data_IF_295713337752
#
_entry.id   IF_295713337752
#
_cell.length_a   1.000
_cell.length_b   1.000
_cell.length_c   1.000
_cell.angle_alpha   90.00
_cell.angle_beta   90.00
_cell.angle_gamma   90.00
#
_symmetry.space_group_name_H-M   'P 1'
#
loop_
_entity.id
_entity.type
_entity.pdbx_description
1 polymer ?
#
# COMPACT_ATOMS: atom_id res chain seq x y z
N UNK A 1 -17.00 8.90 46.75
CA UNK A 1 -17.20 9.67 44.95
C UNK A 1 -17.12 8.28 44.05
N UNK A 2 -17.86 7.83 43.82
CA UNK A 2 -17.77 6.81 42.41
C UNK A 2 -18.33 7.91 41.36
N UNK A 3 -17.19 7.62 40.55
CA UNK A 3 -17.69 8.28 39.45
C UNK A 3 -17.70 7.52 38.42
N UNK A 4 -19.27 6.52 38.16
CA UNK A 4 -19.54 5.42 37.15
C UNK A 4 -19.29 6.32 35.58
N UNK A 5 -18.32 6.26 34.89
CA UNK A 5 -18.36 6.53 33.57
C UNK A 5 -19.00 5.34 32.65
N UNK A 6 -20.24 5.56 31.95
CA UNK A 6 -20.87 5.18 31.56
C UNK A 6 -20.34 5.13 30.22
N UNK A 7 -19.65 4.09 29.27
CA UNK A 7 -19.12 4.66 28.13
C UNK A 7 -19.88 3.49 27.30
N UNK A 8 -21.60 4.28 26.82
CA UNK A 8 -22.30 4.11 25.87
C UNK A 8 -21.61 4.42 24.18
N UNK A 9 -20.59 3.07 24.09
CA UNK A 9 -20.72 3.14 23.01
C UNK A 9 -21.73 2.46 22.21
N UNK A 10 -21.94 3.64 21.54
CA UNK A 10 -22.99 3.48 19.89
C UNK A 10 -22.40 2.78 19.05
N UNK A 11 -22.75 1.44 19.17
CA UNK A 11 -21.76 0.33 18.05
C UNK A 11 -22.51 0.89 16.40
N UNK A 12 -21.90 1.90 16.28
CA UNK A 12 -22.15 2.39 14.88
C UNK A 12 -21.20 1.40 13.98
N UNK A 13 -21.78 0.83 13.06
CA UNK A 13 -21.11 -0.50 12.49
C UNK A 13 -21.01 0.27 11.06
N UNK A 14 -20.98 1.48 11.19
CA UNK A 14 -20.47 2.14 9.74
C UNK A 14 -18.55 2.05 9.98
N UNK A 15 -18.08 0.78 9.54
CA UNK A 15 -17.10 0.43 8.75
C UNK A 15 -16.85 1.51 7.30
N UNK A 16 -16.79 2.41 7.54
CA UNK A 16 -16.83 3.21 5.88
C UNK A 16 -14.91 2.97 5.64
N UNK A 17 -15.40 1.61 4.75
CA UNK A 17 -14.21 1.10 4.11
C UNK A 17 -13.70 2.42 2.99
N UNK A 18 -12.70 3.16 3.41
CA UNK A 18 -12.40 4.36 1.89
C UNK A 18 -12.24 3.82 0.44
N UNK A 19 -13.68 3.13 0.14
CA UNK A 19 -13.54 2.34 -1.48
C UNK A 19 -14.23 3.34 -2.00
N UNK A 20 -14.19 3.87 -2.77
CA UNK A 20 -14.92 5.09 -3.94
C UNK A 20 -16.21 4.69 -4.24
N UNK A 21 -17.30 5.07 -4.29
CA UNK A 21 -18.47 4.43 -4.19
C UNK A 21 -18.93 4.28 -5.37
N UNK A 22 -18.08 4.42 -6.79
CA UNK A 22 -18.06 3.49 -7.94
C UNK A 22 -17.38 2.53 -7.87
N UNK A 23 -16.68 2.20 -6.84
CA UNK A 23 -15.81 0.72 -7.13
C UNK A 23 -16.75 -0.35 -6.37
N UNK A 24 -17.02 -0.05 -5.58
CA UNK A 24 -17.76 -0.90 -4.32
C UNK A 24 -18.68 -2.29 -4.55
N UNK A 25 -18.86 -2.41 -6.05
CA UNK A 25 -19.41 -3.70 -6.64
C UNK A 25 -18.45 -4.45 -7.57
N UNK A 26 -17.09 -3.81 -7.43
CA UNK A 26 -15.86 -4.62 -7.20
C UNK A 26 -15.28 -5.60 -6.33
N UNK A 27 -15.93 -4.94 -5.47
CA UNK A 27 -15.72 -6.42 -3.99
C UNK A 27 -17.09 -6.83 -3.86
N UNK A 28 -16.14 -8.45 -3.03
CA UNK A 28 -17.48 -9.34 -2.55
C UNK A 28 -17.73 -9.10 -1.26
N UNK A 29 -19.43 -9.46 -1.41
CA UNK A 29 -20.29 -8.46 -0.02
C UNK A 29 -19.40 -8.88 1.26
N UNK A 30 -18.35 -10.31 1.18
CA UNK A 30 -17.57 -10.20 2.56
C UNK A 30 -16.34 -9.94 2.90
N UNK A 31 -16.23 -8.93 1.94
CA UNK A 31 -14.89 -8.43 2.00
C UNK A 31 -14.38 -7.84 3.40
N UNK A 32 -15.41 -7.27 3.93
CA UNK A 32 -14.94 -6.87 5.70
C UNK A 32 -14.02 -8.21 6.33
N UNK A 33 -14.68 -9.16 5.74
CA UNK A 33 -14.02 -10.82 6.61
C UNK A 33 -12.66 -11.08 5.78
N UNK A 34 -12.85 -11.17 4.26
CA UNK A 34 -11.50 -11.47 3.43
C UNK A 34 -10.45 -10.30 3.82
N UNK A 35 -10.54 -9.23 4.05
CA UNK A 35 -9.75 -8.36 4.25
C UNK A 35 -9.42 -8.76 5.68
N UNK A 36 -10.31 -9.07 6.43
CA UNK A 36 -9.42 -9.05 8.10
C UNK A 36 -8.49 -10.80 7.82
N UNK A 37 -8.98 -11.75 7.19
CA UNK A 37 -8.51 -12.95 7.14
C UNK A 37 -7.30 -13.07 6.51
N UNK A 38 -6.85 -11.86 5.31
CA UNK A 38 -5.67 -11.66 4.73
C UNK A 38 -4.56 -10.54 6.17
N UNK A 39 -5.03 -9.98 6.41
CA UNK A 39 -4.40 -8.67 7.55
C UNK A 39 -3.52 -9.34 8.63
N UNK A 40 -5.05 -9.98 9.14
CA UNK A 40 -4.38 -10.90 10.42
C UNK A 40 -4.41 -12.27 11.20
N UNK A 41 -4.91 -13.05 10.21
CA UNK A 41 -5.04 -14.42 10.31
C UNK A 41 -3.95 -14.84 9.41
N UNK A 42 -3.71 -14.53 8.11
CA UNK A 42 -2.45 -14.96 7.25
C UNK A 42 -0.99 -14.78 7.50
N UNK A 43 -1.40 -13.00 7.44
CA UNK A 43 -0.61 -11.97 7.91
C UNK A 43 0.17 -11.81 9.44
N UNK A 44 -0.50 -12.46 10.33
CA UNK A 44 -0.40 -12.46 11.94
C UNK A 44 -0.39 -11.12 12.07
N UNK A 45 -1.15 -10.15 11.61
CA UNK A 45 -1.03 -8.60 11.93
C UNK A 45 0.42 -8.08 11.88
N UNK A 46 0.91 -8.37 10.90
CA UNK A 46 2.43 -7.82 10.37
C UNK A 46 2.08 -7.70 8.85
N UNK A 47 2.96 -6.53 8.67
CA UNK A 47 3.18 -6.07 6.87
C UNK A 47 4.04 -7.31 6.25
N UNK A 48 3.36 -7.97 5.13
CA UNK A 48 3.95 -9.09 4.40
C UNK A 48 5.10 -8.64 3.64
N UNK A 49 5.52 -7.02 3.41
CA UNK A 49 6.78 -6.99 3.09
C UNK A 49 7.83 -6.20 3.72
N UNK A 50 7.60 -6.22 4.99
CA UNK A 50 8.51 -5.36 5.94
C UNK A 50 8.28 -5.70 6.90
N UNK A 51 6.88 -6.37 7.47
CA UNK A 51 7.10 -7.27 8.89
C UNK A 51 6.53 -6.05 9.69
N UNK A 52 6.52 -4.77 9.33
CA UNK A 52 6.12 -3.64 10.76
C UNK A 52 4.68 -4.34 11.02
N UNK A 53 4.54 -4.20 12.48
CA UNK A 53 3.20 -4.72 13.22
C UNK A 53 2.00 -3.65 12.95
N UNK A 54 1.02 -4.12 12.99
CA UNK A 54 -0.55 -3.37 13.20
C UNK A 54 -0.11 -2.67 14.08
N UNK A 55 -0.62 -1.36 14.20
CA UNK A 55 -1.38 -0.47 15.70
C UNK A 55 -0.33 -0.24 16.01
N UNK A 56 1.02 0.00 16.13
CA UNK A 56 2.06 0.15 16.63
C UNK A 56 2.66 1.48 16.44
N UNK A 57 3.24 2.20 17.02
CA UNK A 57 4.47 3.71 16.45
C UNK A 57 6.03 2.71 16.12
N UNK A 58 5.96 2.62 15.48
CA UNK A 58 7.50 2.13 14.65
C UNK A 58 8.83 3.80 14.50
N UNK A 59 9.52 3.82 14.60
CA UNK A 59 10.80 4.28 14.52
C UNK A 59 11.71 4.14 13.34
N UNK A 60 11.95 4.72 12.34
CA UNK A 60 12.26 4.75 11.49
C UNK A 60 13.77 5.60 10.66
N UNK A 61 14.20 5.72 9.88
CA UNK A 61 15.29 6.48 9.47
C UNK A 61 15.23 7.22 8.07
N UNK A 62 13.57 6.90 7.30
CA UNK A 62 12.98 7.54 6.51
C UNK A 62 13.20 6.79 4.66
N UNK A 63 14.45 5.98 5.46
CA UNK A 63 14.93 5.03 3.61
C UNK A 63 14.12 4.27 3.89
N UNK A 64 13.12 3.55 4.88
CA UNK A 64 13.07 2.50 4.87
C UNK A 64 13.45 1.39 6.15
N UNK A 65 14.71 1.65 6.77
CA UNK A 65 14.99 1.06 7.76
C UNK A 65 14.55 1.36 8.70
N UNK A 66 13.83 0.42 10.14
CA UNK A 66 13.16 0.40 11.10
C UNK A 66 13.39 -0.29 12.10
N UNK A 67 13.12 0.21 13.40
CA UNK A 67 13.48 -0.34 14.88
C UNK A 67 12.73 -1.59 15.14
N UNK A 68 12.59 -2.91 14.82
CA UNK A 68 12.11 -4.35 15.59
C UNK A 68 12.05 -3.76 17.38
N UNK A 69 11.25 -3.49 17.99
CA UNK A 69 11.33 -3.76 19.63
C UNK A 69 10.80 -5.19 19.98
N UNK A 70 9.82 -6.02 19.01
CA UNK A 70 9.87 -7.26 19.73
C UNK A 70 11.14 -8.07 19.58
N UNK A 71 12.06 -7.94 18.60
CA UNK A 71 13.25 -8.73 17.99
C UNK A 71 14.40 -7.40 18.52
N UNK A 72 14.53 -6.50 19.01
CA UNK A 72 15.41 -5.52 19.60
C UNK A 72 16.65 -5.09 18.26
N UNK A 73 16.13 -5.23 17.11
CA UNK A 73 16.99 -5.33 15.86
C UNK A 73 16.33 -3.97 14.48
N UNK A 74 17.70 -3.88 14.22
CA UNK A 74 17.28 -2.86 12.71
C UNK A 74 16.72 -3.44 11.91
N UNK A 75 15.53 -3.32 10.74
CA UNK A 75 15.33 -4.49 10.27
C UNK A 75 15.24 -3.00 8.92
N UNK A 76 15.67 -3.92 7.41
CA UNK A 76 15.69 -3.23 5.99
C UNK A 76 14.06 -2.73 5.75
N UNK A 77 14.05 -1.59 4.61
CA UNK A 77 12.71 -1.66 3.85
C UNK A 77 11.94 -3.35 3.49
N UNK A 78 12.53 -4.12 3.23
CA UNK A 78 12.19 -5.45 3.25
C UNK A 78 11.82 -6.61 4.20
N UNK A 79 12.02 -5.94 5.59
CA UNK A 79 11.88 -6.68 6.94
C UNK A 79 13.13 -7.66 7.12
N UNK A 80 14.23 -7.97 6.73
CA UNK A 80 15.31 -8.32 6.72
C UNK A 80 16.40 -7.39 7.69
N UNK A 81 16.88 -8.59 8.72
CA UNK A 81 17.30 -7.71 9.90
C UNK A 81 19.02 -7.08 9.41
N UNK A 82 19.31 -6.22 10.01
CA UNK A 82 20.66 -5.17 9.40
C UNK A 82 20.91 -4.97 10.44
N UNK A 83 22.67 -4.55 10.50
CA UNK A 83 23.17 -4.20 11.36
C UNK A 83 23.11 -2.47 10.87
N UNK A 84 22.78 -1.57 11.61
CA UNK A 84 23.39 0.06 11.16
C UNK A 84 24.68 0.19 11.80
N UNK A 85 25.10 0.24 10.93
CA UNK A 85 26.65 0.86 11.35
C UNK A 85 27.05 2.04 11.01
N UNK A 86 26.04 2.75 10.46
CA UNK A 86 26.02 4.07 10.15
C UNK A 86 25.52 5.38 11.32
N UNK A 87 26.71 6.06 11.79
CA UNK A 87 25.97 6.99 12.92
C UNK A 87 24.81 7.66 11.94
N UNK A 88 23.78 7.66 12.61
CA UNK A 88 22.26 8.01 12.24
C UNK A 88 22.54 9.53 13.63
N UNK A 89 22.25 10.36 12.66
CA UNK A 89 21.45 11.88 13.45
C UNK A 89 20.49 11.67 14.39
N UNK A 90 19.95 11.66 15.89
CA UNK A 90 18.66 11.35 16.38
C UNK A 90 17.37 12.01 15.43
N UNK A 91 17.72 13.08 15.54
CA UNK A 91 16.93 13.90 14.77
C UNK A 91 16.14 13.68 13.12
N UNK A 92 17.21 12.89 12.59
CA UNK A 92 16.35 12.07 11.60
C UNK A 92 15.51 11.07 11.72
N UNK A 93 15.07 10.89 13.04
CA UNK A 93 14.81 9.09 13.39
C UNK A 93 13.47 10.26 13.21
N UNK A 94 12.35 9.42 12.73
CA UNK A 94 11.01 9.52 12.74
C UNK A 94 10.10 8.40 13.27
N UNK A 95 9.04 8.48 13.88
CA UNK A 95 7.89 7.75 14.77
C UNK A 95 6.81 7.88 13.08
N UNK A 96 6.26 6.47 13.16
CA UNK A 96 5.21 6.19 12.21
C UNK A 96 3.90 5.41 13.45
N UNK A 97 2.94 5.69 13.62
CA UNK A 97 1.88 4.54 13.63
C UNK A 97 1.08 3.99 12.03
N UNK A 98 1.72 2.35 12.27
CA UNK A 98 1.58 1.45 11.73
C UNK A 98 0.28 0.92 11.49
N UNK A 99 -0.55 1.25 10.16
CA UNK A 99 -1.69 0.35 9.90
C UNK A 99 -1.50 -0.46 8.72
N UNK A 100 -2.03 -1.40 8.83
CA UNK A 100 -2.40 -2.65 7.37
C UNK A 100 -3.67 -2.13 6.98
N UNK A 101 -3.26 -1.94 5.62
CA UNK A 101 -4.62 -2.20 4.52
C UNK A 101 -4.34 -3.93 3.80
N UNK A 102 -5.69 -4.16 3.41
CA UNK A 102 -5.48 -5.27 1.87
C UNK A 102 -5.46 -4.93 0.75
N UNK A 103 -4.31 -5.11 0.20
CA UNK A 103 -3.77 -4.58 -1.20
C UNK A 103 -3.93 -6.03 -2.44
N UNK A 104 -4.50 -5.10 -3.55
CA UNK A 104 -4.57 -5.95 -4.47
C UNK A 104 -2.67 -5.90 -5.35
N UNK A 105 -2.37 -6.94 -5.96
CA UNK A 105 -1.17 -7.28 -5.93
C UNK A 105 -1.30 -7.13 -8.06
N UNK A 106 -2.08 -7.36 -8.21
CA UNK A 106 -2.27 -6.24 -9.96
C UNK A 106 -2.79 -4.96 -10.13
N UNK A 107 -2.92 -4.24 -8.63
CA UNK A 107 -4.19 -3.05 -8.95
C UNK A 107 -5.70 -3.53 -9.02
N UNK A 108 -5.87 -4.63 -9.72
CA UNK A 108 -7.30 -4.53 -10.30
C UNK A 108 -7.97 -4.94 -8.79
N UNK A 109 -9.36 -4.17 -8.13
CA UNK A 109 -9.94 -4.09 -7.25
C UNK A 109 -10.91 -5.01 -7.14
N UNK A 110 -11.53 -5.66 -8.50
CA UNK A 110 -12.31 -6.93 -8.48
C UNK A 110 -11.60 -8.23 -8.63
N UNK A 111 -10.44 -8.46 -8.95
CA UNK A 111 -9.50 -9.76 -8.87
C UNK A 111 -9.20 -10.04 -7.26
N UNK A 112 -10.40 -10.29 -6.67
CA UNK A 112 -10.30 -10.63 -4.90
C UNK A 112 -9.43 -11.94 -4.71
N UNK A 113 -9.14 -12.95 -5.57
CA UNK A 113 -8.79 -14.18 -5.04
C UNK A 113 -7.56 -13.98 -3.79
N UNK A 114 -7.46 -14.65 -2.89
CA UNK A 114 -6.60 -14.50 -1.38
C UNK A 114 -5.10 -14.46 -2.21
N UNK A 115 -4.82 -15.36 -2.79
CA UNK A 115 -3.74 -15.09 -3.56
C UNK A 115 -2.81 -13.82 -4.10
N UNK A 116 -3.78 -12.92 -4.41
CA UNK A 116 -3.93 -11.54 -4.80
C UNK A 116 -3.86 -10.57 -4.56
N UNK A 117 -4.20 -10.68 -3.05
CA UNK A 117 -3.88 -9.73 -1.78
C UNK A 117 -3.08 -10.32 -1.08
N UNK A 118 -2.84 -8.47 -0.72
CA UNK A 118 -1.36 -8.97 0.21
C UNK A 118 -1.50 -8.03 1.26
N UNK A 119 -1.45 -7.97 2.89
CA UNK A 119 -1.19 -7.38 3.58
C UNK A 119 0.16 -6.36 3.73
N UNK A 120 -0.64 -4.86 3.69
CA UNK A 120 0.50 -3.97 3.85
C UNK A 120 0.50 -2.65 4.75
N UNK A 121 1.57 -2.28 4.73
CA UNK A 121 1.43 -0.76 6.13
C UNK A 121 1.46 -0.03 4.78
N UNK A 122 1.03 0.97 5.62
CA UNK A 122 1.05 2.81 4.49
C UNK A 122 1.97 2.76 3.84
N UNK A 123 3.72 2.62 4.00
CA UNK A 123 4.81 2.64 3.45
C UNK A 123 4.80 1.94 2.36
N UNK A 124 4.29 0.30 2.67
CA UNK A 124 4.45 -0.43 1.28
C UNK A 124 3.18 -0.41 0.50
N UNK A 125 1.77 -0.22 0.93
CA UNK A 125 0.97 0.07 0.05
C UNK A 125 1.21 1.16 -0.79
N UNK A 126 1.51 2.92 -0.31
CA UNK A 126 2.00 3.52 -1.35
C UNK A 126 2.94 3.44 -2.33
N UNK A 127 4.05 2.70 -1.95
CA UNK A 127 5.40 2.12 -3.06
C UNK A 127 4.83 1.10 -4.06
N UNK A 128 3.76 0.22 -3.16
CA UNK A 128 2.97 -0.08 -4.48
C UNK A 128 2.52 0.52 -5.54
N UNK A 129 1.10 0.99 -5.02
CA UNK A 129 0.81 1.73 -5.71
C UNK A 129 1.09 3.15 -6.83
N UNK A 130 2.35 3.69 -6.24
CA UNK A 130 3.18 4.70 -6.80
C UNK A 130 2.90 4.92 -8.44
N UNK A 131 3.43 3.93 -9.16
CA UNK A 131 2.75 3.38 -10.80
C UNK A 131 1.55 4.18 -11.13
N UNK A 132 0.66 3.34 -10.43
CA UNK A 132 -0.68 3.39 -11.05
C UNK A 132 -1.66 4.91 -10.57
N UNK A 133 -0.79 5.24 -9.36
CA UNK A 133 -1.01 6.99 -8.79
C UNK A 133 -0.60 7.66 -10.01
N UNK A 134 0.51 7.39 -10.32
CA UNK A 134 1.15 8.57 -11.23
C UNK A 134 0.41 8.75 -12.59
N UNK A 135 -0.32 7.15 -12.80
CA UNK A 135 -1.04 7.13 -14.21
C UNK A 135 -2.77 7.44 -14.16
N UNK A 136 -2.88 6.87 -12.97
CA UNK A 136 -4.86 7.96 -12.66
C UNK A 136 -4.47 9.43 -12.14
N UNK A 137 -3.64 9.93 -12.06
CA UNK A 137 -3.25 11.20 -12.27
C UNK A 137 -3.49 11.87 -13.10
N UNK A 138 -2.57 11.33 -14.43
CA UNK A 138 -2.53 11.90 -15.19
C UNK A 138 -3.61 11.91 -16.22
N UNK A 139 -4.18 10.04 -16.01
CA UNK A 139 -5.71 9.96 -16.97
C UNK A 139 -6.81 11.22 -16.20
N UNK A 140 -6.59 11.36 -15.40
CA UNK A 140 -7.99 12.20 -14.96
C UNK A 140 -7.73 13.52 -14.86
N UNK A 141 -6.85 14.31 -15.30
CA UNK A 141 -6.45 15.35 -15.60
C UNK A 141 -6.75 15.40 -17.56
N UNK A 142 -5.98 13.81 -18.23
CA UNK A 142 -6.17 14.44 -19.46
C UNK A 142 -7.12 13.66 -20.52
N UNK A 143 -8.27 12.94 -19.54
CA UNK A 143 -9.28 12.77 -19.99
C UNK A 143 -10.72 13.69 -20.51
N UNK A 144 -10.43 14.86 -19.98
CA UNK A 144 -11.36 16.12 -19.71
C UNK A 144 -10.88 16.86 -21.39
N UNK A 145 -9.41 16.65 -21.65
CA UNK A 145 -8.91 17.06 -22.39
C UNK A 145 -9.31 16.32 -23.85
N UNK A 146 -9.07 14.66 -23.81
CA UNK A 146 -9.44 14.10 -24.55
C UNK A 146 -11.07 13.76 -25.15
N UNK A 147 -12.01 14.97 -24.71
CA UNK A 147 -13.45 14.63 -25.59
C UNK A 147 -13.88 14.90 -26.75
N UNK A 148 -12.54 15.28 -27.13
CA UNK A 148 -12.36 15.47 -29.00
C UNK A 148 -11.42 14.92 -29.35
N UNK A 149 -10.48 14.11 -28.50
CA UNK A 149 -9.11 13.39 -29.38
C UNK A 149 -10.04 11.56 -29.82
N UNK A 150 -9.79 11.60 -31.75
CA UNK A 150 -9.91 10.26 -32.01
C UNK A 150 -9.44 8.87 -32.17
N UNK A 151 -8.86 9.28 -31.03
CA UNK A 151 -7.39 8.03 -30.80
C UNK A 151 -7.65 7.20 -29.36
N UNK A 152 -7.08 5.99 -29.42
CA UNK A 152 -7.64 4.98 -29.01
C UNK A 152 -8.08 4.91 -27.46
N UNK A 153 -8.82 4.24 -27.02
CA UNK A 153 -9.07 3.92 -25.47
C UNK A 153 -7.80 4.13 -24.70
N UNK A 154 -7.81 4.44 -23.55
CA UNK A 154 -6.49 4.89 -23.03
C UNK A 154 -6.17 4.14 -21.77
N UNK A 155 -7.24 2.83 -21.81
CA UNK A 155 -7.33 1.62 -20.86
C UNK A 155 -6.24 0.65 -21.68
N UNK A 156 -6.75 0.54 -22.83
CA UNK A 156 -5.69 -0.59 -23.73
C UNK A 156 -4.38 -0.31 -23.95
N UNK A 157 -4.04 1.72 -23.93
CA UNK A 157 -2.48 2.27 -23.79
C UNK A 157 -1.90 1.89 -22.81
N UNK A 158 -3.04 1.81 -21.19
CA UNK A 158 -2.13 1.57 -19.92
C UNK A 158 -1.85 -0.21 -20.01
N UNK A 159 -2.86 -0.70 -20.61
CA UNK A 159 -2.72 -2.09 -20.27
C UNK A 159 -1.52 -2.81 -21.54
N UNK A 160 -0.98 -1.89 -22.49
CA UNK A 160 0.13 -1.76 -23.34
C UNK A 160 1.15 -1.65 -22.68
N UNK A 161 1.18 -0.66 -22.12
CA UNK A 161 2.38 0.02 -21.13
C UNK A 161 2.95 -0.73 -19.78
N UNK A 162 1.80 -1.77 -19.20
CA UNK A 162 1.83 -2.30 -18.09
C UNK A 162 3.35 -3.27 -18.31
N UNK A 163 2.60 -4.00 -19.69
CA UNK A 163 3.43 -5.28 -20.10
C UNK A 163 4.09 -4.94 -20.94
N UNK A 164 4.40 -4.07 -20.71
CA UNK A 164 6.10 -3.72 -21.56
C UNK A 164 7.75 -4.17 -20.88
N UNK A 165 8.46 -4.93 -20.82
CA UNK A 165 9.27 -5.40 -20.33
C UNK A 165 10.28 -4.44 -20.50
N UNK A 166 11.04 -4.33 -19.08
CA UNK A 166 11.44 -3.39 -18.99
C UNK A 166 13.28 -3.04 -19.38
N UNK A 167 13.08 -4.40 -20.75
CA UNK A 167 14.57 -4.29 -21.09
C UNK A 167 14.64 -3.47 -22.30
N UNK A 168 13.57 -2.43 -22.50
CA UNK A 168 13.98 -1.91 -23.47
C UNK A 168 14.51 -0.25 -23.67
N UNK A 169 15.24 0.18 -22.29
CA UNK A 169 15.81 1.27 -22.52
C UNK A 169 17.26 0.96 -22.25
N UNK A 170 17.99 0.73 -23.21
CA UNK A 170 19.75 1.54 -23.44
C UNK A 170 20.22 0.10 -24.48
N UNK A 171 19.75 0.44 -25.61
CA UNK A 171 21.18 -0.01 -26.39
C UNK A 171 20.79 1.04 -28.14
N UNK A 172 21.83 1.84 -28.36
CA UNK A 172 21.43 2.70 -29.53
C UNK A 172 21.98 4.14 -29.51
N UNK A 173 22.75 4.95 -29.83
CA UNK A 173 23.88 4.71 -30.94
C UNK A 173 25.23 5.73 -29.81
N UNK A 174 26.66 4.95 -30.40
CA UNK A 174 27.42 5.26 -30.65
C UNK A 174 28.11 5.02 -31.67
N UNK A 175 27.86 5.58 -32.76
CA UNK A 175 28.60 5.11 -34.37
C UNK A 175 29.24 6.54 -34.94
N UNK A 176 30.38 6.46 -35.23
CA UNK A 176 31.43 7.44 -35.89
C UNK A 176 32.29 8.24 -34.36
#
# INVERSE_FOLDING_TARGET
MKISLSFDSAVTHRITMPIRPENRWLYPIDWPQLSQAIRFDRAGARCERCARPHRRFVAHLGDGRWWDGDAACWRSARGRRVAVRDRFELGSVRTTYVVLACAHLDHDPGHNMPANLAALCQRCHMLHDAAEHRWQRWWNVFRLCALRDLYEDPRLTHARSARRPVSARGEGAALA
#
